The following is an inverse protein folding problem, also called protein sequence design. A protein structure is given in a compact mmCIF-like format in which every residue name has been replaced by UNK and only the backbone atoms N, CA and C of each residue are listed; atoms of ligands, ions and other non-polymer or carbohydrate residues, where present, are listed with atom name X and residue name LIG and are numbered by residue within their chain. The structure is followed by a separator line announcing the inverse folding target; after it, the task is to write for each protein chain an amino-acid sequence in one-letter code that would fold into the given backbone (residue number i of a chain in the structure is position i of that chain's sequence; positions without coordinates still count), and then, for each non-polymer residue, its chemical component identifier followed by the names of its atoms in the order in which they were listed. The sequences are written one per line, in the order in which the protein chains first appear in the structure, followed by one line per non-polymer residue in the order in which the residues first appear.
data_IF_424206987346
#
_entry.id   IF_424206987346
#
_cell.length_a   1.000
_cell.length_b   1.000
_cell.length_c   1.000
_cell.angle_alpha   90.00
_cell.angle_beta   90.00
_cell.angle_gamma   90.00
#
_symmetry.space_group_name_H-M   'P 1'
#
loop_
_entity.id
_entity.type
_entity.pdbx_description
1 polymer ?
#
# COMPACT_ATOMS: atom_id res chain seq x y z
N UNK A 1 -32.36 -27.77 -1.73
CA UNK A 1 -32.96 -27.11 -1.75
C UNK A 1 -32.62 -25.55 -0.95
N UNK A 2 -31.18 -25.21 -1.65
CA UNK A 2 -31.16 -23.83 -1.08
C UNK A 2 -32.13 -22.76 -1.28
N UNK A 3 -32.34 -22.31 -0.28
CA UNK A 3 -33.21 -20.75 -0.44
C UNK A 3 -32.32 -20.12 -0.55
N UNK A 4 -32.42 -19.56 -1.73
CA UNK A 4 -31.57 -17.83 -2.14
C UNK A 4 -32.68 -16.92 -2.05
N UNK A 5 -32.50 -16.41 -0.79
CA UNK A 5 -33.06 -15.27 -0.50
C UNK A 5 -32.73 -13.98 -1.38
N UNK A 6 -33.87 -12.70 -0.94
CA UNK A 6 -33.61 -11.44 -1.73
C UNK A 6 -32.19 -10.86 -1.42
N UNK A 7 -31.44 -11.56 -0.62
CA UNK A 7 -30.59 -10.70 0.77
C UNK A 7 -29.22 -11.97 -0.37
N UNK A 8 -29.26 -12.31 -0.20
CA UNK A 8 -28.20 -13.54 -0.59
C UNK A 8 -27.89 -12.91 -2.21
N UNK A 9 -28.83 -12.63 -2.90
CA UNK A 9 -28.54 -11.63 -4.23
C UNK A 9 -28.31 -10.70 -4.16
N UNK A 10 -28.05 -9.81 -3.21
CA UNK A 10 -27.83 -8.63 -3.10
C UNK A 10 -26.27 -8.25 -3.03
N UNK A 11 -26.31 -9.09 -2.05
CA UNK A 11 -24.63 -9.44 -1.20
C UNK A 11 -23.90 -10.03 -2.68
N UNK A 12 -24.27 -10.69 -3.33
CA UNK A 12 -23.47 -11.45 -4.65
C UNK A 12 -23.61 -10.43 -5.42
N UNK A 13 -24.78 -9.03 -5.68
CA UNK A 13 -24.36 -8.38 -6.59
C UNK A 13 -23.19 -7.53 -6.15
N UNK A 14 -23.29 -7.18 -4.98
CA UNK A 14 -22.38 -6.09 -4.31
C UNK A 14 -20.92 -6.43 -4.36
N UNK A 15 -20.50 -7.77 -4.27
CA UNK A 15 -19.17 -8.55 -4.55
C UNK A 15 -18.94 -8.37 -5.82
N UNK A 16 -19.99 -8.64 -6.91
CA UNK A 16 -19.78 -8.23 -8.63
C UNK A 16 -19.18 -6.93 -8.74
N UNK A 17 -19.77 -6.22 -7.87
CA UNK A 17 -19.65 -4.52 -8.32
C UNK A 17 -17.73 -4.01 -7.94
N UNK A 18 -17.87 -4.88 -6.58
CA UNK A 18 -16.49 -4.43 -5.61
C UNK A 18 -15.42 -4.89 -6.56
N UNK A 19 -15.43 -6.46 -7.13
CA UNK A 19 -14.28 -7.30 -7.98
C UNK A 19 -14.34 -6.52 -9.60
N UNK A 20 -15.22 -5.63 -9.86
CA UNK A 20 -15.31 -4.95 -11.02
C UNK A 20 -14.70 -3.60 -10.81
N UNK A 21 -14.80 -2.91 -9.70
CA UNK A 21 -13.96 -1.70 -9.09
C UNK A 21 -12.24 -2.47 -9.23
N UNK A 22 -12.20 -3.31 -8.68
CA UNK A 22 -10.76 -4.00 -8.76
C UNK A 22 -10.27 -4.06 -10.21
N UNK A 23 -10.82 -4.32 -10.98
CA UNK A 23 -10.88 -5.01 -12.25
C UNK A 23 -10.03 -3.29 -12.78
N UNK A 24 -10.99 -2.32 -13.03
CA UNK A 24 -11.22 -1.13 -13.67
C UNK A 24 -9.93 -0.50 -13.04
N UNK A 25 -9.71 -0.59 -11.79
CA UNK A 25 -8.40 -0.03 -11.10
C UNK A 25 -6.85 -0.44 -11.64
N UNK A 26 -6.66 -1.73 -11.70
CA UNK A 26 -5.65 -2.39 -12.09
C UNK A 26 -6.02 -2.36 -13.77
N UNK A 27 -6.59 -2.10 -14.42
CA UNK A 27 -6.43 -2.22 -16.07
C UNK A 27 -5.17 -1.45 -16.59
N UNK A 28 -4.83 -1.91 -17.65
CA UNK A 28 -3.32 -1.08 -17.74
C UNK A 28 -3.58 -0.79 -19.27
N UNK A 29 -5.13 -1.04 -20.09
CA UNK A 29 -5.58 -0.86 -21.30
C UNK A 29 -6.45 0.68 -21.24
N UNK A 30 -6.39 1.36 -21.92
CA UNK A 30 -7.42 2.64 -22.24
C UNK A 30 -7.02 3.55 -21.25
N UNK A 31 -7.49 4.61 -21.22
CA UNK A 31 -7.33 5.77 -20.63
C UNK A 31 -7.25 5.47 -19.16
N UNK A 32 -6.27 6.23 -18.15
CA UNK A 32 -6.12 5.64 -17.13
C UNK A 32 -7.30 6.28 -15.82
N UNK A 33 -7.81 7.62 -16.65
CA UNK A 33 -8.45 8.39 -15.95
C UNK A 33 -9.91 8.00 -15.61
N UNK A 34 -10.42 7.71 -17.15
CA UNK A 34 -11.44 6.81 -17.40
C UNK A 34 -11.82 5.74 -16.40
N UNK A 35 -10.74 4.58 -16.79
CA UNK A 35 -10.92 3.50 -15.16
C UNK A 35 -10.92 3.59 -14.32
N UNK A 36 -10.37 4.62 -13.22
CA UNK A 36 -10.40 5.42 -12.24
C UNK A 36 -11.70 5.51 -11.82
N UNK A 37 -12.13 6.42 -13.32
CA UNK A 37 -13.64 6.96 -12.57
C UNK A 37 -14.56 5.52 -12.38
N UNK A 38 -14.69 4.51 -13.22
CA UNK A 38 -15.56 3.05 -13.33
C UNK A 38 -14.69 2.47 -12.31
N UNK A 39 -13.69 2.65 -11.88
CA UNK A 39 -13.85 1.94 -10.72
C UNK A 39 -14.50 2.90 -9.03
N UNK A 40 -14.34 3.50 -9.23
CA UNK A 40 -14.75 4.85 -8.05
C UNK A 40 -16.30 4.07 -8.33
N UNK A 41 -16.88 4.31 -9.28
CA UNK A 41 -18.30 3.82 -9.42
C UNK A 41 -18.89 2.96 -8.87
N UNK A 42 -17.96 1.39 -9.29
CA UNK A 42 -18.32 0.53 -8.73
C UNK A 42 -18.06 -0.04 -7.23
N UNK A 43 -16.91 0.61 -7.17
CA UNK A 43 -17.52 0.67 -5.38
C UNK A 43 -18.35 1.49 -4.90
N UNK A 44 -18.52 2.71 -5.14
CA UNK A 44 -20.10 3.12 -4.91
C UNK A 44 -21.11 2.44 -4.71
N UNK A 45 -21.19 1.24 -5.90
CA UNK A 45 -22.25 0.68 -5.98
C UNK A 45 -22.33 -0.14 -4.87
N UNK A 46 -20.89 -1.06 -4.53
CA UNK A 46 -20.85 -2.05 -3.56
C UNK A 46 -21.37 -1.58 -2.25
N UNK A 47 -20.91 0.09 -2.27
CA UNK A 47 -21.11 0.59 -0.95
C UNK A 47 -22.64 0.76 -0.98
N UNK A 48 -23.66 0.88 -1.62
CA UNK A 48 -25.09 0.94 -1.92
C UNK A 48 -25.92 -0.12 -1.19
N UNK A 49 -24.94 -1.32 -1.10
CA UNK A 49 -25.24 -2.51 -0.36
C UNK A 49 -24.72 -3.11 1.01
N UNK A 50 -23.25 -3.17 0.47
CA UNK A 50 -22.40 -2.81 1.87
C UNK A 50 -22.63 -1.62 2.81
N UNK A 51 -22.89 -2.33 3.88
CA UNK A 51 -23.09 -1.06 4.76
C UNK A 51 -22.32 -1.24 6.21
N UNK A 52 -22.10 -0.78 7.03
CA UNK A 52 -21.27 -0.79 8.35
C UNK A 52 -22.38 -2.12 9.41
N UNK A 53 -23.28 -1.67 9.63
CA UNK A 53 -24.13 -2.67 10.22
C UNK A 53 -24.63 -4.15 9.58
N UNK A 54 -24.55 -4.00 7.85
CA UNK A 54 -24.98 -5.52 7.92
C UNK A 54 -23.76 -6.69 6.69
N UNK A 55 -22.82 -5.47 6.15
CA UNK A 55 -21.59 -6.23 5.81
C UNK A 55 -20.24 -5.81 6.41
N UNK A 56 -20.14 -5.43 8.13
CA UNK A 56 -19.16 -4.36 8.46
C UNK A 56 -17.59 -4.82 7.32
N UNK A 57 -17.27 -5.96 7.45
CA UNK A 57 -15.82 -6.34 6.80
C UNK A 57 -15.79 -6.11 5.44
N UNK A 58 -16.89 -6.73 4.66
CA UNK A 58 -17.10 -6.16 3.04
C UNK A 58 -17.17 -4.17 3.02
N UNK A 59 -17.58 -3.79 4.00
CA UNK A 59 -18.23 -2.36 3.81
C UNK A 59 -16.14 -1.63 3.85
N UNK A 60 -15.64 -2.02 4.94
CA UNK A 60 -14.47 -2.03 5.22
C UNK A 60 -13.36 -2.27 3.93
N UNK A 61 -13.05 -3.17 3.45
CA UNK A 61 -12.75 -3.20 2.70
C UNK A 61 -12.61 -2.51 1.03
N UNK A 62 -13.85 -2.33 0.88
CA UNK A 62 -14.50 -1.63 -0.16
C UNK A 62 -13.89 -0.03 -0.01
N UNK A 63 -14.26 0.17 1.25
CA UNK A 63 -13.88 1.80 1.74
C UNK A 63 -11.98 2.05 1.62
N UNK A 64 -11.29 0.64 1.61
CA UNK A 64 -9.90 0.80 1.78
C UNK A 64 -9.83 0.82 0.30
N UNK A 65 -10.36 0.03 -0.64
CA UNK A 65 -9.70 0.13 -2.11
C UNK A 65 -10.73 1.68 -2.87
N UNK A 66 -12.12 2.41 -1.93
CA UNK A 66 -12.63 3.65 -2.59
C UNK A 66 -11.33 4.06 -2.65
N UNK A 67 -10.55 4.03 -1.43
CA UNK A 67 -9.81 4.79 -0.30
C UNK A 67 -7.99 5.11 -1.72
N UNK A 68 -8.16 4.25 -1.95
CA UNK A 68 -6.82 3.92 -2.90
C UNK A 68 -7.01 4.69 -4.52
N UNK A 69 -8.85 4.57 -5.26
CA UNK A 69 -8.75 4.86 -6.24
C UNK A 69 -9.17 6.33 -6.47
N UNK A 70 -9.56 6.93 -5.09
CA UNK A 70 -9.25 8.76 -4.99
C UNK A 70 -7.62 8.35 -4.84
N UNK A 71 -7.04 8.04 -4.30
CA UNK A 71 -5.45 8.36 -4.21
C UNK A 71 -4.87 8.41 -5.06
N UNK A 72 -5.27 7.59 -6.31
CA UNK A 72 -4.90 7.52 -7.33
C UNK A 72 -5.39 8.30 -8.88
N UNK A 73 -6.46 9.13 -8.52
CA UNK A 73 -7.62 10.06 -9.32
C UNK A 73 -6.69 10.77 -9.87
N UNK A 74 -6.82 10.70 -10.90
CA UNK A 74 -6.52 11.84 -12.51
C UNK A 74 -7.13 13.27 -12.05
N UNK A 75 -8.08 13.07 -12.71
CA UNK A 75 -8.94 13.73 -12.58
C UNK A 75 -9.54 14.40 -11.48
N UNK A 76 -10.42 15.70 -11.68
CA UNK A 76 -10.76 16.51 -10.29
C UNK A 76 -9.21 17.42 -9.45
N UNK A 77 -9.48 18.30 -8.63
CA UNK A 77 -8.41 18.88 -7.48
C UNK A 77 -8.09 17.53 -7.20
N UNK A 78 -6.52 17.87 -7.20
CA UNK A 78 -5.52 16.79 -6.50
C UNK A 78 -5.95 16.76 -4.93
N UNK A 79 -5.87 17.60 -4.27
CA UNK A 79 -6.05 17.86 -2.64
C UNK A 79 -7.47 17.33 -2.55
N UNK A 80 -8.75 17.40 -3.04
CA UNK A 80 -10.18 17.05 -2.75
C UNK A 80 -9.99 15.46 -2.83
N UNK A 81 -9.09 15.00 -3.61
CA UNK A 81 -9.19 13.76 -4.38
C UNK A 81 -7.98 12.76 -2.97
N UNK A 82 -7.36 13.25 -2.63
CA UNK A 82 -6.61 13.31 -1.10
C UNK A 82 -7.30 13.19 0.49
N UNK A 83 -7.76 13.98 0.16
CA UNK A 83 -9.26 14.00 1.93
C UNK A 83 -10.10 12.90 1.41
N UNK A 84 -10.61 12.29 0.08
CA UNK A 84 -11.62 11.75 0.12
C UNK A 84 -10.82 10.13 0.65
N UNK A 85 -9.39 10.65 -0.24
CA UNK A 85 -8.68 8.34 0.33
C UNK A 85 -8.46 8.78 1.74
N UNK A 86 -8.09 9.77 2.46
CA UNK A 86 -7.86 10.23 4.37
C UNK A 86 -9.38 9.37 4.52
N UNK A 87 -10.67 10.36 4.34
CA UNK A 87 -11.82 9.84 4.69
C UNK A 87 -12.04 8.34 4.66
N UNK A 88 -11.69 7.75 3.38
CA UNK A 88 -12.09 6.21 3.52
C UNK A 88 -11.11 5.48 4.11
N UNK A 89 -10.11 5.72 4.02
CA UNK A 89 -9.17 5.07 5.20
C UNK A 89 -9.47 5.04 6.79
N UNK A 90 -9.25 6.24 7.26
CA UNK A 90 -10.24 6.62 8.42
C UNK A 90 -11.62 5.47 9.07
N UNK A 91 -12.70 5.64 7.60
CA UNK A 91 -14.15 4.59 8.00
C UNK A 91 -13.75 3.30 7.97
N UNK A 92 -12.56 2.45 6.96
CA UNK A 92 -11.97 1.28 7.19
C UNK A 92 -11.74 1.49 8.68
N UNK A 93 -10.54 1.98 9.14
CA UNK A 93 -10.03 1.88 10.68
C UNK A 93 -11.18 1.76 12.03
N UNK A 94 -12.66 1.86 11.76
CA UNK A 94 -13.47 2.17 12.86
C UNK A 94 -14.23 0.47 12.66
N UNK A 95 -13.73 -0.18 11.62
CA UNK A 95 -13.98 -2.18 11.60
C UNK A 95 -12.81 -2.74 11.77
N UNK A 96 -11.68 -2.61 10.97
CA UNK A 96 -10.19 -3.17 11.14
C UNK A 96 -9.67 -2.48 12.15
N UNK A 97 -9.86 -3.02 13.59
CA UNK A 97 -8.95 -2.06 14.68
C UNK A 97 -7.85 -2.76 15.24
N UNK A 98 -6.44 -2.57 15.64
CA UNK A 98 -5.76 -3.29 15.77
C UNK A 98 -5.59 -4.53 16.17
N UNK A 99 -6.37 -5.11 17.48
CA UNK A 99 -6.61 -5.99 18.44
C UNK A 99 -7.31 -7.33 17.50
N UNK A 100 -8.31 -6.43 16.81
CA UNK A 100 -9.38 -7.87 15.84
C UNK A 100 -8.82 -8.52 14.05
N UNK A 101 -7.84 -7.14 14.01
CA UNK A 101 -7.66 -7.42 12.54
C UNK A 101 -5.99 -6.43 12.46
N UNK A 102 -4.76 -7.03 13.08
CA UNK A 102 -3.66 -6.45 12.99
C UNK A 102 -3.03 -6.10 11.81
N UNK A 103 -3.14 -7.16 10.55
CA UNK A 103 -2.76 -6.84 9.18
C UNK A 103 -3.62 -5.88 9.31
N UNK A 104 -5.02 -5.99 8.71
CA UNK A 104 -5.16 -5.03 7.25
C UNK A 104 -5.24 -3.41 7.99
N UNK A 105 -5.15 -3.07 9.39
CA UNK A 105 -4.89 -2.40 10.37
C UNK A 105 -4.08 -1.74 10.10
N UNK A 106 -2.91 -2.53 9.71
CA UNK A 106 -1.28 -1.92 9.48
C UNK A 106 -1.10 -1.60 7.95
N UNK A 107 -1.93 -2.32 7.17
CA UNK A 107 -2.42 -2.13 5.91
C UNK A 107 -2.96 -0.58 5.67
N UNK A 108 -3.94 -0.35 6.39
CA UNK A 108 -4.92 1.49 6.33
C UNK A 108 -3.66 2.03 6.95
N UNK A 109 -2.53 1.90 7.91
CA UNK A 109 -1.72 3.12 8.13
C UNK A 109 -1.06 2.77 7.01
N UNK A 110 -0.30 2.35 6.49
CA UNK A 110 0.57 2.62 5.51
C UNK A 110 -0.08 3.26 4.37
N UNK A 111 -1.15 3.07 4.15
CA UNK A 111 -1.86 4.17 2.97
C UNK A 111 -2.55 5.41 3.51
N UNK A 112 -2.48 5.61 4.81
CA UNK A 112 -2.94 6.77 5.65
C UNK A 112 -1.73 7.73 5.61
N UNK A 113 -0.70 6.85 5.90
CA UNK A 113 0.77 7.55 5.70
C UNK A 113 1.08 8.07 4.47
N UNK A 114 0.80 7.25 3.42
CA UNK A 114 1.20 7.54 1.78
C UNK A 114 0.07 8.96 1.51
N UNK A 115 -1.15 8.87 2.07
CA UNK A 115 -1.77 9.87 1.40
C UNK A 115 -1.53 11.15 1.91
N UNK A 116 -1.30 11.07 3.46
CA UNK A 116 -0.37 12.10 4.43
C UNK A 116 0.74 12.74 3.73
N UNK A 117 1.62 12.24 3.50
CA UNK A 117 2.79 12.46 2.48
C UNK A 117 2.74 13.43 1.18
N UNK A 118 1.23 13.08 0.53
CA UNK A 118 1.16 13.71 -0.74
C UNK A 118 -0.03 14.89 -0.26
N UNK A 119 0.22 14.71 0.70
CA UNK A 119 -1.59 15.80 1.28
C UNK A 119 -1.15 17.70 0.98
N UNK A 120 -1.98 18.15 0.24
CA UNK A 120 -1.70 19.30 0.13
C UNK A 120 -2.60 20.56 0.57
N UNK A 121 -3.38 19.63 1.98
CA UNK A 121 -4.06 20.55 2.72
C UNK A 121 -3.26 20.77 3.81
N UNK A 122 -3.54 21.75 4.95
CA UNK A 122 -2.62 21.43 6.37
C UNK A 122 -1.04 21.86 5.90
N UNK A 123 -0.04 22.53 6.88
CA UNK A 123 1.06 22.48 6.77
C UNK A 123 1.64 21.40 6.23
N UNK A 124 3.25 21.22 5.50
CA UNK A 124 3.56 20.24 5.04
C UNK A 124 4.73 19.35 6.15
N UNK A 125 4.62 20.66 6.88
CA UNK A 125 5.72 19.62 8.10
C UNK A 125 4.76 18.57 8.64
N UNK A 126 3.20 19.52 8.92
CA UNK A 126 2.33 18.78 9.78
C UNK A 126 2.23 17.17 9.02
N UNK A 127 1.85 17.65 7.97
CA UNK A 127 1.31 16.41 7.27
C UNK A 127 2.76 15.13 7.14
N UNK A 128 3.95 15.66 7.51
CA UNK A 128 4.99 14.47 7.66
C UNK A 128 4.96 14.21 9.01
N UNK A 129 4.63 14.65 9.88
CA UNK A 129 4.58 14.08 11.24
C UNK A 129 3.34 12.84 11.13
N UNK A 130 2.74 13.21 10.48
CA UNK A 130 1.45 12.12 10.80
C UNK A 130 2.00 10.99 9.67
N UNK A 131 2.67 10.90 8.65
CA UNK A 131 3.13 10.25 7.76
C UNK A 131 3.98 9.07 8.76
N UNK A 132 5.00 10.34 9.67
CA UNK A 132 5.81 9.34 10.19
C UNK A 132 5.14 8.60 11.29
N UNK A 133 3.85 9.38 11.76
CA UNK A 133 3.59 8.09 13.13
C UNK A 133 2.81 7.14 12.67
N UNK A 134 2.20 7.38 11.02
CA UNK A 134 0.96 6.10 10.44
C UNK A 134 2.17 4.76 10.24
N UNK A 135 3.39 5.61 9.83
CA UNK A 135 4.27 4.16 9.53
C UNK A 135 4.74 3.14 10.51
N UNK A 136 5.13 4.65 11.68
CA UNK A 136 5.41 3.78 12.97
C UNK A 136 4.36 2.72 13.55
N UNK A 137 3.29 3.19 13.33
CA UNK A 137 1.94 2.32 13.64
C UNK A 137 2.10 0.78 12.91
N UNK A 138 1.99 0.96 11.83
CA UNK A 138 1.79 0.31 10.44
C UNK A 138 3.17 -1.32 11.70
N UNK A 139 4.53 -0.43 11.76
CA UNK A 139 5.85 -1.42 12.18
C UNK A 139 5.54 -1.64 13.32
N UNK A 140 4.30 -1.65 13.96
CA UNK A 140 4.29 -2.57 15.78
C UNK A 140 3.40 -3.65 15.20
N UNK A 141 2.78 -4.01 14.06
CA UNK A 141 2.25 -5.16 13.21
C UNK A 141 3.01 -5.41 12.51
N UNK A 142 4.26 -4.86 11.63
CA UNK A 142 4.32 -5.41 10.83
C UNK A 142 6.06 -5.73 11.53
N UNK A 143 6.56 -7.03 11.44
CA UNK A 143 7.61 -7.31 11.86
C UNK A 143 8.11 -7.63 11.07
N UNK A 144 9.70 -7.74 10.93
CA UNK A 144 10.67 -8.69 10.02
C UNK A 144 10.51 -10.40 10.20
N UNK A 145 9.86 -10.26 11.14
CA UNK A 145 9.81 -12.05 11.32
C UNK A 145 8.27 -12.67 10.89
N UNK A 146 7.38 -11.82 11.48
CA UNK A 146 5.82 -12.35 10.34
C UNK A 146 5.54 -11.51 9.24
N UNK A 147 5.99 -10.46 8.63
CA UNK A 147 6.32 -10.06 7.60
C UNK A 147 6.93 -9.08 6.80
N UNK A 148 7.95 -9.87 6.50
CA UNK A 148 9.12 -8.93 6.23
C UNK A 148 9.23 -8.43 5.52
N UNK A 149 8.47 -8.73 4.10
CA UNK A 149 8.41 -8.03 2.91
C UNK A 149 7.22 -6.58 3.39
N UNK A 150 6.20 -6.06 3.78
CA UNK A 150 5.77 -5.31 4.20
C UNK A 150 6.27 -4.29 5.66
N UNK A 151 7.49 -4.85 6.00
CA UNK A 151 7.56 -4.40 7.63
C UNK A 151 9.18 -3.60 6.33
N UNK A 152 9.84 -4.22 5.47
CA UNK A 152 11.19 -3.60 4.69
C UNK A 152 10.60 -2.66 3.83
N UNK A 153 9.47 -2.46 2.94
CA UNK A 153 9.09 -1.52 2.36
C UNK A 153 8.37 -0.36 3.16
N UNK A 154 7.73 -0.47 4.44
CA UNK A 154 7.31 0.70 5.11
C UNK A 154 8.31 1.45 5.90
N UNK A 155 9.85 0.68 6.21
CA UNK A 155 11.07 1.05 6.69
C UNK A 155 11.18 2.00 5.32
N UNK A 156 11.63 2.13 4.27
CA UNK A 156 11.91 2.53 3.12
C UNK A 156 10.97 3.84 2.71
N UNK A 157 9.22 3.46 3.55
CA UNK A 157 8.77 4.61 3.07
C UNK A 157 8.87 5.51 4.55
N UNK A 158 9.47 5.15 5.43
CA UNK A 158 9.69 5.56 6.85
C UNK A 158 11.15 6.73 6.71
N UNK A 159 12.00 6.13 6.39
CA UNK A 159 13.49 6.60 5.68
C UNK A 159 12.80 7.70 4.68
N UNK A 160 12.48 7.78 3.68
CA UNK A 160 12.10 8.55 3.00
C UNK A 160 11.04 10.05 3.34
N UNK A 161 10.22 9.45 4.55
CA UNK A 161 9.43 10.41 5.26
C UNK A 161 10.46 11.48 6.44
N UNK A 162 11.47 10.54 6.77
CA UNK A 162 12.56 11.31 7.83
C UNK A 162 13.19 12.28 6.98
N UNK A 163 13.58 11.73 5.69
CA UNK A 163 14.40 12.26 4.63
C UNK A 163 13.54 13.83 4.28
N UNK A 164 12.33 13.72 3.83
CA UNK A 164 11.34 15.02 3.78
C UNK A 164 11.68 15.37 5.50
N UNK A 165 11.21 14.97 6.16
CA UNK A 165 11.25 15.52 7.62
C UNK A 165 11.50 17.31 8.11
N UNK A 166 10.64 17.93 8.34
CA UNK A 166 10.66 19.28 8.33
C UNK A 166 11.36 20.07 9.87
N UNK A 167 10.65 19.23 10.70
CA UNK A 167 10.66 19.25 12.02
C UNK A 167 12.02 18.64 12.50
N UNK A 168 12.31 18.90 13.60
CA UNK A 168 13.46 18.46 14.31
C UNK A 168 14.89 19.17 13.56
N UNK A 169 15.79 18.75 14.07
CA UNK A 169 17.62 18.66 13.70
C UNK A 169 17.34 17.88 12.03
N UNK A 170 17.69 18.36 11.37
CA UNK A 170 18.31 18.24 10.01
C UNK A 170 18.67 16.72 9.91
N UNK A 171 19.99 17.33 10.77
CA UNK A 171 21.10 15.78 11.20
C UNK A 171 20.84 14.44 11.51
N UNK A 172 19.93 14.99 12.67
CA UNK A 172 19.64 13.82 12.76
C UNK A 172 18.15 13.25 12.03
N UNK A 173 17.45 13.83 11.90
CA UNK A 173 16.58 13.69 10.49
C UNK A 173 16.94 12.30 9.56
N UNK A 174 18.14 12.41 9.03
CA UNK A 174 19.07 12.02 8.00
C UNK A 174 19.73 10.71 8.65
N UNK A 175 19.62 10.70 9.79
CA UNK A 175 20.56 9.61 10.55
C UNK A 175 19.42 8.67 10.53
N UNK A 176 18.24 8.78 11.10
CA UNK A 176 17.06 8.00 10.92
C UNK A 176 16.91 7.79 9.57
N UNK A 177 16.71 8.63 8.73
CA UNK A 177 16.60 7.85 7.30
C UNK A 177 17.06 7.22 6.86
N UNK A 178 18.96 6.99 7.14
CA UNK A 178 20.14 6.08 7.12
C UNK A 178 19.63 4.79 7.74
N UNK A 179 19.22 4.74 8.43
CA UNK A 179 19.02 3.68 9.48
C UNK A 179 17.63 2.81 9.22
N UNK A 180 16.48 3.38 8.95
CA UNK A 180 15.68 2.73 8.37
C UNK A 180 16.07 1.96 6.86
N UNK A 181 16.74 2.77 6.26
CA UNK A 181 17.24 2.24 4.53
C UNK A 181 17.67 1.36 4.89
N UNK A 182 18.70 1.26 5.57
CA UNK A 182 19.66 -0.36 5.94
C UNK A 182 19.24 -1.50 7.13
N UNK A 183 17.70 -1.02 7.25
CA UNK A 183 16.50 -2.08 8.16
C UNK A 183 15.86 -2.97 7.21
N UNK A 184 15.61 -2.21 5.81
CA UNK A 184 15.16 -2.60 4.35
C UNK A 184 16.07 -3.47 3.92
N UNK A 185 17.24 -2.94 3.73
CA UNK A 185 18.17 -4.15 3.18
C UNK A 185 18.28 -5.07 3.83
N UNK A 186 18.05 -5.59 5.36
CA UNK A 186 17.85 -6.99 6.09
C UNK A 186 17.06 -7.66 5.17
N UNK A 187 15.86 -7.64 4.69
CA UNK A 187 15.09 -8.23 3.82
C UNK A 187 15.36 -8.24 2.29
N UNK A 188 15.24 -7.15 1.35
CA UNK A 188 15.59 -6.68 0.03
C UNK A 188 17.59 -6.98 -0.10
N UNK A 189 17.52 -8.42 -0.31
CA UNK A 189 19.15 -8.59 -0.76
C UNK A 189 19.07 -8.50 -2.24
N UNK A 190 20.28 -8.50 -2.46
CA UNK A 190 20.63 -8.42 -3.64
C UNK A 190 19.82 -9.90 -4.52
N UNK A 191 19.83 -10.57 -3.54
CA UNK A 191 19.84 -12.07 -4.27
C UNK A 191 18.45 -12.24 -4.89
N UNK A 192 17.56 -12.03 -3.86
CA UNK A 192 15.94 -12.39 -3.59
C UNK A 192 15.29 -11.37 -4.17
N UNK A 193 15.51 -9.74 -4.04
CA UNK A 193 15.01 -8.84 -4.28
C UNK A 193 15.97 -7.78 -5.06
N UNK A 194 16.73 -8.20 -6.52
CA UNK A 194 17.55 -7.08 -6.54
C UNK A 194 17.14 -5.91 -7.27
N UNK A 195 15.77 -5.54 -7.37
CA UNK A 195 15.30 -4.56 -7.74
C UNK A 195 14.97 -3.86 -6.49
N UNK A 196 14.17 -3.96 -6.01
CA UNK A 196 14.04 -3.30 -4.20
C UNK A 196 15.69 -2.88 -3.42
N UNK A 197 16.16 -4.14 -3.61
CA UNK A 197 17.59 -4.28 -3.13
C UNK A 197 18.45 -2.65 -3.73
N UNK A 198 18.51 -2.64 -4.97
CA UNK A 198 18.93 -1.35 -6.02
C UNK A 198 18.15 0.15 -5.54
N UNK A 199 16.70 0.12 -5.75
CA UNK A 199 16.14 1.38 -5.62
C UNK A 199 16.69 1.54 -4.23
N UNK A 200 16.48 0.34 -2.93
CA UNK A 200 16.83 1.08 -1.49
C UNK A 200 18.32 1.39 -1.32
N UNK A 201 19.29 0.69 -2.24
CA UNK A 201 20.88 1.25 -2.16
C UNK A 201 20.89 2.78 -2.77
N UNK A 202 20.07 3.16 -3.40
CA UNK A 202 20.00 4.43 -4.71
C UNK A 202 19.64 5.45 -3.36
N UNK A 203 17.92 5.24 -2.21
CA UNK A 203 17.98 5.99 -1.12
C UNK A 203 19.00 6.21 -0.37
N UNK A 204 19.63 5.49 -0.20
CA UNK A 204 20.89 5.36 0.76
C UNK A 204 21.77 6.51 0.38
N UNK A 205 22.36 5.91 -0.94
CA UNK A 205 23.52 6.62 -1.51
C UNK A 205 23.22 8.46 -1.44
N UNK A 206 21.71 8.75 -1.84
CA UNK A 206 21.16 9.86 -1.65
C UNK A 206 21.47 10.26 -0.45
N UNK A 207 20.99 9.67 1.23
CA UNK A 207 20.90 9.87 2.16
C UNK A 207 22.31 10.31 2.98
N UNK A 208 23.01 9.49 2.29
CA UNK A 208 24.84 9.25 2.81
C UNK A 208 25.18 10.78 2.05
N UNK A 209 24.97 10.95 0.70
CA UNK A 209 25.11 12.48 -0.15
C UNK A 209 25.20 13.40 0.80
N UNK A 210 23.31 13.29 1.28
CA UNK A 210 22.82 14.71 1.92
C UNK A 210 22.98 14.64 3.20
N UNK A 211 24.20 13.66 4.05
CA UNK A 211 24.34 13.25 5.42
C UNK A 211 25.23 14.33 6.17
N UNK A 212 24.79 15.22 7.05
CA UNK A 212 25.22 16.40 7.98
C UNK A 212 26.51 16.11 8.98
N UNK A 213 25.99 14.90 9.37
CA UNK A 213 27.10 13.94 10.82
C UNK A 213 28.23 13.76 9.82
N UNK A 214 29.49 13.93 10.53
CA UNK A 214 30.69 12.92 10.24
C UNK A 214 31.51 13.59 9.30
N UNK A 215 32.49 12.87 8.83
CA UNK A 215 33.30 13.18 7.47
C UNK A 215 32.77 13.43 6.16
N UNK A 216 32.81 14.58 5.92
CA UNK A 216 32.20 14.46 3.90
C UNK A 216 32.66 14.16 3.48
N UNK A 217 33.90 13.38 3.50
CA UNK A 217 35.07 12.67 2.42
C UNK A 217 34.46 11.40 2.36
N UNK A 218 34.69 10.79 3.63
CA UNK A 218 33.62 9.70 4.08
C UNK A 218 32.47 9.28 3.50
N UNK A 219 31.32 10.18 3.87
CA UNK A 219 30.12 10.48 3.30
C UNK A 219 29.74 9.94 1.82
N UNK A 220 30.69 10.78 1.48
CA UNK A 220 30.62 10.73 -0.15
C UNK A 220 31.01 9.33 -0.50
N UNK A 221 31.89 8.95 -0.29
CA UNK A 221 32.63 6.96 -0.49
C UNK A 221 31.64 6.23 -0.16
N UNK A 222 30.78 6.48 0.69
CA UNK A 222 29.70 5.63 1.34
C UNK A 222 28.60 5.86 0.31
N UNK A 223 28.66 6.73 0.00
CA UNK A 223 27.40 7.20 -0.77
C UNK A 223 27.85 6.47 -2.56
N UNK A 224 29.04 6.95 -3.36
CA UNK A 224 29.21 6.18 -4.28
C UNK A 224 29.63 4.61 -3.91
N UNK A 225 29.74 4.40 -3.35
CA UNK A 225 29.38 2.39 -3.09
C UNK A 225 28.17 1.99 -3.08
N UNK A 226 27.21 2.82 -2.11
CA UNK A 226 25.44 2.22 -2.59
C UNK A 226 25.19 2.47 -3.92
N UNK A 227 25.62 3.53 -4.62
CA UNK A 227 25.55 3.67 -6.38
C UNK A 227 26.14 2.99 -6.85
N UNK A 228 27.11 2.67 -6.60
CA UNK A 228 28.00 1.46 -7.45
C UNK A 228 27.08 0.41 -7.33
N UNK A 229 26.98 -0.02 -6.13
CA UNK A 229 26.25 -1.57 -5.84
C UNK A 229 24.50 -0.99 -6.55
N UNK A 230 23.87 -0.37 -6.48
CA UNK A 230 22.85 -0.34 -7.33
C UNK A 230 22.78 -0.21 -8.48
N UNK A 231 23.86 0.25 -9.37
CA UNK A 231 24.16 0.07 -10.82
C UNK A 231 24.29 -1.20 -11.38
N UNK A 232 25.42 -2.21 -10.35
CA UNK A 232 25.56 -3.47 -10.41
C UNK A 232 24.53 -4.52 -10.98
N UNK A 233 23.13 -4.02 -10.44
CA UNK A 233 21.98 -4.58 -10.87
C UNK A 233 21.80 -4.43 -12.29
N UNK A 234 21.87 -5.34 -13.06
CA UNK A 234 21.50 -5.46 -14.68
C UNK A 234 19.73 -5.42 -15.30
N UNK A 235 19.18 -4.95 -15.27
CA UNK A 235 17.65 -4.58 -15.67
C UNK A 235 17.46 -5.89 -17.01
N UNK A 236 18.51 -6.16 -17.39
CA UNK A 236 17.83 -7.62 -18.20
C UNK A 236 18.22 -8.53 -18.63
N UNK A 237 19.46 -9.15 -17.30
CA UNK A 237 20.33 -10.12 -17.56
C UNK A 237 19.91 -10.63 -15.78
N UNK A 238 19.59 -10.04 -14.62
CA UNK A 238 19.41 -9.98 -13.19
C UNK A 238 18.00 -10.41 -12.70
N UNK A 239 17.12 -10.01 -13.36
CA UNK A 239 15.79 -10.70 -13.67
C UNK A 239 15.63 -12.27 -13.66
N UNK A 240 15.44 -12.80 -12.42
CA UNK A 240 14.47 -14.50 -12.55
C UNK A 240 13.04 -13.91 -13.37
N UNK A 241 12.79 -15.03 -14.41
CA UNK A 241 11.54 -14.47 -14.98
C UNK A 241 10.42 -14.67 -13.68
N UNK A 242 8.90 -13.95 -14.35
CA UNK A 242 8.54 -12.96 -13.72
C UNK A 242 7.78 -13.54 -12.38
N UNK A 243 8.10 -12.61 -11.43
CA UNK A 243 7.27 -12.96 -9.73
C UNK A 243 5.43 -12.77 -9.98
N UNK A 244 4.92 -12.94 -10.90
CA UNK A 244 3.59 -12.67 -11.10
C UNK A 244 2.86 -14.07 -10.57
N UNK A 245 4.01 -14.86 -9.82
CA UNK A 245 3.33 -16.11 -8.52
C UNK A 245 2.84 -15.46 -7.16
N UNK A 246 3.83 -13.97 -6.97
CA UNK A 246 4.23 -14.06 -5.25
C UNK A 246 3.51 -12.33 -4.91
N UNK A 247 2.45 -12.20 -6.22
CA UNK A 247 1.53 -11.52 -5.71
C UNK A 247 0.16 -12.00 -5.17
N UNK A 248 0.28 -13.39 -5.36
CA UNK A 248 -0.84 -14.25 -4.23
C UNK A 248 -0.03 -14.24 -3.16
N UNK A 249 -0.49 -12.98 -2.33
CA UNK A 249 -0.74 -13.04 -1.14
C UNK A 249 -2.17 -14.35 -0.72
N UNK A 250 -2.10 -15.07 -0.01
CA UNK A 250 -3.44 -15.76 0.10
C UNK A 250 -4.40 -14.90 0.45
N UNK A 251 -4.01 -13.85 1.27
CA UNK A 251 -5.01 -13.17 1.87
C UNK A 251 -5.32 -11.71 1.04
N UNK A 252 -4.95 -11.46 -0.14
CA UNK A 252 -5.73 -10.61 -1.32
C UNK A 252 -5.97 -11.37 -2.55
N UNK A 253 -5.95 -12.70 -2.16
CA UNK A 253 -7.14 -13.49 -3.16
C UNK A 253 -8.09 -13.89 -2.13
N UNK A 254 -8.81 -13.30 -1.74
CA UNK A 254 -10.45 -13.17 -1.23
C UNK A 254 -11.11 -12.57 -2.14
N UNK A 255 -10.73 -12.11 -3.54
CA UNK A 255 -11.61 -11.89 -4.32
C UNK A 255 -12.69 -12.90 -3.92
N UNK A 256 -14.04 -12.26 -3.27
CA UNK A 256 -15.33 -13.04 -2.95
C UNK A 256 -15.37 -14.38 -3.38
N UNK A 257 -15.57 -15.00 -2.51
CA UNK A 257 -16.22 -16.78 -3.08
C UNK A 257 -16.79 -16.66 -4.14
N UNK A 258 -16.41 -17.04 -5.18
CA UNK A 258 -17.44 -17.26 -6.47
C UNK A 258 -17.81 -18.59 -6.02
N UNK A 259 -19.18 -17.75 -5.98
CA UNK A 259 -20.30 -18.86 -5.19
C UNK A 259 -20.30 -19.63 -6.57
N UNK A 260 -19.44 -20.76 -6.84
CA UNK A 260 -19.69 -21.66 -7.89
C UNK A 260 -20.70 -22.66 -7.51
N UNK A 261 -22.08 -22.44 -8.02
CA UNK A 261 -23.23 -23.78 -7.76
C UNK A 261 -22.34 -24.85 -8.49
N UNK A 262 -22.50 -25.93 -8.34
CA UNK A 262 -22.30 -27.22 -8.32
C UNK A 262 -23.22 -27.53 -8.71
N UNK A 263 -24.03 -27.51 -10.27
CA UNK A 263 -25.08 -28.06 -10.78
C UNK A 263 -25.08 -29.50 -10.61
N UNK A 264 -25.45 -30.21 -9.57
CA UNK A 264 -25.46 -31.90 -9.35
C UNK A 264 -26.72 -31.93 -10.31
N UNK A 265 -26.57 -32.63 -11.32
CA UNK A 265 -27.40 -32.87 -12.46
C UNK A 265 -27.89 -34.36 -11.88
N UNK A 266 -28.61 -34.70 -11.39
CA UNK A 266 -29.09 -36.17 -10.49
C UNK A 266 -30.07 -36.32 -11.43
N UNK A 267 -29.09 -37.51 -12.72
CA UNK A 267 -30.00 -38.29 -13.52
C UNK A 267 -30.85 -39.26 -12.19
N UNK A 268 -32.18 -38.92 -12.54
CA UNK A 268 -32.96 -40.16 -12.19
C UNK A 268 -33.65 -41.25 -13.60
N UNK A 269 -33.61 -42.06 -13.21
CA UNK A 269 -33.89 -43.56 -13.86
C UNK A 269 -35.19 -43.62 -14.08
#
# INVERSE_FOLDING_TARGET
LTVFTRESKRESWAAIQSNLGQAYRTRIRGDRGLNLELAITQYQRALSVYTKSDFPIYWAMTQINLGEAYRNRIRHPRAENLEKAIARYLLALSVYTQSDFPYYWAEIQTHLAQAYSQRMLGGRAYNLELTIDAYQLALEVYTKEDFPIEWAQTQINLGNAYSDRICGDRAENLEFAIEEYQLALEVYTKEDFPIEWAQTQTKLGIAYRNRIRGDRAKNLELAIEAFQQASSVRTKQDLPIPWTMTQNNPQNNLGLPIVTESVVISKTI
#
